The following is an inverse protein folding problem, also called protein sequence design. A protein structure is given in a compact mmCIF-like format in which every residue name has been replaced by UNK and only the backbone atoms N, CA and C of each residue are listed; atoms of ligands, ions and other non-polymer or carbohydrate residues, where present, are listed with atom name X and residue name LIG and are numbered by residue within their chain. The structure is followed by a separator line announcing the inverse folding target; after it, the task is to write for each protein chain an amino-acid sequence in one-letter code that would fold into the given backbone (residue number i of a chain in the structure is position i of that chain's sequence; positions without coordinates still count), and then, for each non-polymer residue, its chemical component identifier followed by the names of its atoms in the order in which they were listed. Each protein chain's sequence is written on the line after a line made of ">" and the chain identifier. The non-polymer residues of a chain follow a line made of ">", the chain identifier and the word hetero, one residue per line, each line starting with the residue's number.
data_IF_585462980559
#
_entry.id   IF_585462980559
#
_cell.length_a   1.000
_cell.length_b   1.000
_cell.length_c   1.000
_cell.angle_alpha   90.00
_cell.angle_beta   90.00
_cell.angle_gamma   90.00
#
_symmetry.space_group_name_H-M   'P 1'
#
loop_
_entity.id
_entity.type
_entity.pdbx_description
1 polymer ?
#
# COMPACT_ATOMS: atom_id res chain seq x y z
N UNK A 1 -6.47 -25.18 14.57
CA UNK A 1 -5.87 -25.39 13.32
C UNK A 1 -5.06 -24.59 13.32
N UNK A 2 -3.38 -24.93 12.78
CA UNK A 2 -2.30 -24.14 13.27
C UNK A 2 -1.77 -22.92 11.99
N UNK A 3 -0.49 -22.90 11.77
CA UNK A 3 -0.05 -22.33 10.56
C UNK A 3 0.24 -22.95 9.52
N UNK A 4 -0.67 -22.40 8.71
CA UNK A 4 -0.13 -23.60 7.22
C UNK A 4 1.00 -22.17 5.96
N UNK A 5 1.33 -22.99 5.25
CA UNK A 5 2.03 -22.53 3.90
C UNK A 5 0.90 -22.55 2.64
N UNK A 6 0.53 -21.26 2.43
CA UNK A 6 -0.33 -21.43 1.07
C UNK A 6 -0.08 -20.48 -0.13
N UNK A 7 0.01 -20.72 -1.36
CA UNK A 7 0.17 -19.67 -2.54
C UNK A 7 -1.22 -18.96 -2.30
N UNK A 8 -1.04 -17.60 -2.47
CA UNK A 8 -2.07 -16.53 -2.51
C UNK A 8 -3.46 -16.67 -3.47
N UNK A 9 -2.82 -17.71 -4.68
CA UNK A 9 -3.50 -18.33 -6.22
C UNK A 9 -4.82 -19.11 -5.04
N UNK A 10 -4.55 -19.96 -4.05
CA UNK A 10 -5.11 -20.97 -3.87
C UNK A 10 -6.36 -20.53 -2.64
N UNK A 11 -5.92 -19.31 -2.34
CA UNK A 11 -6.93 -18.33 -1.50
C UNK A 11 -8.28 -17.70 -2.69
N UNK A 12 -8.34 -18.72 -3.81
CA UNK A 12 -9.51 -17.55 -5.26
C UNK A 12 -9.05 -16.22 -4.55
N UNK A 13 -8.44 -14.96 -4.93
CA UNK A 13 -8.46 -13.55 -4.67
C UNK A 13 -9.06 -13.28 -6.17
N UNK A 14 -9.51 -12.21 -5.92
CA UNK A 14 -9.91 -11.41 -7.69
C UNK A 14 -9.10 -10.51 -7.89
N UNK A 15 -8.08 -10.30 -8.57
CA UNK A 15 -7.43 -10.08 -9.53
C UNK A 15 -7.50 -8.91 -10.55
N UNK A 16 -7.51 -7.74 -10.33
CA UNK A 16 -7.77 -6.50 -11.72
C UNK A 16 -6.76 -5.48 -11.84
N UNK A 17 -6.16 -5.54 -13.15
CA UNK A 17 -5.41 -4.28 -13.99
C UNK A 17 -6.24 -3.13 -14.28
N UNK A 18 -5.93 -1.89 -13.31
CA UNK A 18 -6.34 -0.68 -13.45
C UNK A 18 -6.74 -0.17 -14.42
N UNK A 19 -7.31 1.12 -14.77
CA UNK A 19 -8.12 1.44 -16.03
C UNK A 19 -6.93 2.09 -17.02
N UNK A 20 -6.51 1.86 -18.13
CA UNK A 20 -6.07 2.22 -19.22
C UNK A 20 -6.67 4.39 -19.50
N UNK A 21 -7.83 3.99 -19.37
CA UNK A 21 -8.36 5.39 -19.88
C UNK A 21 -7.55 6.69 -19.71
N UNK A 22 -7.98 7.65 -20.29
CA UNK A 22 -7.24 9.24 -20.71
C UNK A 22 -8.42 10.31 -20.74
N UNK A 23 -9.54 9.26 -21.09
CA UNK A 23 -10.64 10.07 -20.47
C UNK A 23 -11.40 9.78 -21.88
N UNK A 24 -12.63 9.62 -21.34
CA UNK A 24 -13.51 9.59 -22.62
C UNK A 24 -14.84 10.54 -22.75
N UNK A 25 -14.88 11.08 -24.25
CA UNK A 25 -15.98 11.33 -24.68
C UNK A 25 -17.39 11.28 -23.85
N UNK A 26 -17.72 11.99 -23.30
CA UNK A 26 -19.68 11.84 -22.59
C UNK A 26 -19.52 11.16 -21.48
N UNK A 27 -18.11 10.97 -20.86
CA UNK A 27 -17.77 10.25 -19.65
C UNK A 27 -18.72 10.93 -18.25
N UNK A 28 -18.26 10.45 -17.37
CA UNK A 28 -18.74 10.77 -15.90
C UNK A 28 -17.46 10.95 -15.23
N UNK A 29 -17.16 12.69 -14.66
CA UNK A 29 -16.16 13.07 -13.94
C UNK A 29 -15.82 11.78 -12.59
N UNK A 30 -14.99 11.08 -12.95
CA UNK A 30 -14.78 10.38 -11.61
C UNK A 30 -12.98 10.45 -11.53
N UNK A 31 -12.63 10.65 -10.10
CA UNK A 31 -11.51 10.31 -9.54
C UNK A 31 -11.08 8.79 -9.83
N UNK A 32 -9.55 9.32 -10.57
CA UNK A 32 -8.36 8.15 -10.57
C UNK A 32 -7.19 8.44 -10.30
N UNK A 33 -7.37 7.12 -8.82
CA UNK A 33 -6.00 7.15 -8.38
C UNK A 33 -4.71 6.89 -9.48
N UNK A 34 -3.79 7.39 -8.78
CA UNK A 34 -2.29 7.27 -9.66
C UNK A 34 -1.09 7.07 -8.80
N UNK A 35 0.20 6.53 -9.08
CA UNK A 35 1.43 6.31 -8.16
C UNK A 35 1.33 7.87 -7.30
N UNK A 36 1.59 8.98 -8.13
CA UNK A 36 1.36 10.55 -7.14
C UNK A 36 0.46 10.23 -5.89
N UNK A 37 -0.20 9.42 -5.73
CA UNK A 37 -1.63 9.40 -4.47
C UNK A 37 -1.45 8.73 -3.88
N UNK A 38 -0.15 8.02 -3.85
CA UNK A 38 0.50 7.13 -2.94
C UNK A 38 1.33 7.59 -2.06
N UNK A 39 1.41 7.80 -0.81
CA UNK A 39 2.45 8.36 -0.11
C UNK A 39 2.82 7.81 1.19
N UNK A 40 3.68 7.31 1.28
CA UNK A 40 4.27 6.57 2.68
C UNK A 40 3.40 4.78 2.79
N UNK A 41 2.46 4.37 1.78
CA UNK A 41 1.78 3.45 1.34
C UNK A 41 0.38 3.68 2.02
N UNK A 42 -0.01 4.43 2.12
CA UNK A 42 -1.25 5.53 2.29
C UNK A 42 -1.42 5.85 1.18
N UNK A 43 -3.27 5.42 0.56
CA UNK A 43 -3.88 6.15 -0.76
C UNK A 43 -4.10 7.80 -0.42
N UNK A 44 -4.54 8.34 -0.77
CA UNK A 44 -4.37 9.97 -0.49
C UNK A 44 -5.36 10.41 -1.73
N UNK A 45 -6.16 11.08 -1.54
CA UNK A 45 -7.46 11.40 -2.45
C UNK A 45 -7.14 13.36 -2.43
N UNK A 46 -6.19 13.58 -1.82
CA UNK A 46 -6.05 15.17 -1.55
C UNK A 46 -5.76 15.89 -2.90
N UNK A 47 -4.86 15.44 -3.86
CA UNK A 47 -4.50 15.97 -5.36
C UNK A 47 -4.69 15.21 -6.25
N UNK A 48 -5.73 13.93 -5.76
CA UNK A 48 -6.19 13.13 -7.37
C UNK A 48 -6.41 14.27 -8.23
N UNK A 49 -6.80 13.66 -9.35
CA UNK A 49 -7.88 14.08 -10.78
C UNK A 49 -8.77 13.31 -11.15
N UNK A 50 -10.09 14.48 -11.15
CA UNK A 50 -11.08 13.44 -12.31
C UNK A 50 -11.04 13.67 -13.61
N UNK A 51 -11.09 12.92 -14.27
CA UNK A 51 -11.55 12.53 -15.79
C UNK A 51 -12.70 11.42 -16.13
N UNK A 52 -13.02 12.11 -17.32
CA UNK A 52 -14.37 11.60 -17.69
C UNK A 52 -14.25 10.35 -17.86
N UNK A 53 -14.78 9.31 -17.71
CA UNK A 53 -14.76 7.78 -17.69
C UNK A 53 -16.47 7.25 -17.89
N UNK A 54 -16.10 6.47 -18.63
CA UNK A 54 -17.61 5.71 -19.18
C UNK A 54 -18.18 5.00 -17.86
N UNK A 55 -19.42 4.82 -18.10
CA UNK A 55 -19.49 4.48 -16.53
C UNK A 55 -19.64 2.83 -16.26
N UNK A 56 -19.28 1.78 -17.26
CA UNK A 56 -19.03 0.80 -17.06
C UNK A 56 -17.83 0.12 -16.76
N UNK A 57 -16.92 1.30 -17.13
CA UNK A 57 -15.27 1.34 -16.59
C UNK A 57 -15.59 1.65 -15.05
N UNK A 58 -16.44 2.98 -14.79
CA UNK A 58 -16.51 2.96 -13.25
C UNK A 58 -16.61 1.78 -12.40
N UNK A 59 -17.79 1.24 -12.69
CA UNK A 59 -18.24 -0.04 -11.79
C UNK A 59 -17.27 -1.03 -12.28
N UNK A 60 -16.35 -1.25 -13.19
CA UNK A 60 -15.55 -1.76 -13.07
C UNK A 60 -14.27 -2.16 -12.38
N UNK A 61 -13.83 -0.47 -12.15
CA UNK A 61 -12.55 -0.35 -11.51
C UNK A 61 -12.66 0.36 -10.48
N UNK A 62 -13.90 0.17 -9.95
CA UNK A 62 -14.81 0.64 -8.63
C UNK A 62 -13.29 0.36 -7.69
N UNK A 63 -12.91 0.83 -6.51
CA UNK A 63 -12.33 0.59 -5.48
C UNK A 63 -13.38 0.18 -4.02
N UNK A 64 -12.92 -0.09 -3.60
CA UNK A 64 -13.80 -0.73 -2.26
C UNK A 64 -12.66 -0.59 -1.15
N UNK A 65 -13.04 -0.39 0.05
CA UNK A 65 -12.57 -0.58 1.49
C UNK A 65 -12.26 -2.55 1.48
N UNK A 66 -11.03 -2.49 2.03
CA UNK A 66 -10.56 -3.67 2.22
C UNK A 66 -9.75 -4.11 0.62
N UNK A 67 -9.78 -3.49 -0.49
CA UNK A 67 -8.95 -3.68 -1.70
C UNK A 67 -7.69 -3.45 -1.46
N UNK A 68 -6.53 -3.98 -2.50
CA UNK A 68 -5.03 -3.65 -2.08
C UNK A 68 -4.73 -3.58 -3.41
N UNK A 69 -4.02 -2.43 -3.10
CA UNK A 69 -3.41 -1.46 -4.54
C UNK A 69 -2.28 -2.41 -4.72
N UNK A 70 -1.61 -2.80 -5.58
CA UNK A 70 -0.30 -3.47 -6.29
C UNK A 70 0.16 -2.58 -6.80
N UNK A 71 1.41 -1.73 -6.92
CA UNK A 71 2.25 -0.98 -7.09
C UNK A 71 2.91 -2.06 -8.33
N UNK A 72 1.76 -1.74 -9.30
CA UNK A 72 2.63 -3.15 -11.35
C UNK A 72 3.72 -2.65 -11.76
N UNK A 73 3.83 -1.06 -11.65
CA UNK A 73 5.03 -0.84 -12.67
C UNK A 73 5.61 0.61 -11.89
N UNK A 74 6.89 0.35 -12.26
CA UNK A 74 7.90 1.43 -11.65
C UNK A 74 9.55 1.51 -11.97
N UNK A 75 10.17 2.35 -12.24
CA UNK A 75 11.40 2.37 -12.13
C UNK A 75 12.41 2.11 -11.08
N UNK A 76 11.62 1.92 -9.91
CA UNK A 76 12.17 1.76 -8.42
C UNK A 76 11.35 0.02 -8.37
N UNK A 77 12.70 -0.22 -7.66
CA UNK A 77 12.68 -1.99 -7.01
C UNK A 77 11.45 -1.82 -5.89
N UNK A 78 11.62 -0.73 -4.93
CA UNK A 78 11.61 -0.77 -3.28
C UNK A 78 10.05 0.00 -4.18
N UNK A 79 9.23 0.27 -5.08
CA UNK A 79 7.91 0.78 -5.53
C UNK A 79 7.37 -0.05 -5.89
N UNK A 80 8.01 -0.96 -6.89
CA UNK A 80 7.33 -1.99 -7.45
C UNK A 80 6.86 -3.37 -6.90
N UNK A 81 5.13 -3.31 -6.45
CA UNK A 81 5.21 -4.51 -5.34
C UNK A 81 4.48 -4.35 -4.40
N UNK A 82 4.68 -2.65 -4.32
CA UNK A 82 4.12 -2.18 -2.59
C UNK A 82 2.79 -2.37 -2.68
N UNK A 83 2.18 -2.74 -1.92
CA UNK A 83 0.79 -3.34 -1.00
C UNK A 83 0.35 -2.25 -0.38
N UNK A 84 -1.08 -1.91 -1.34
CA UNK A 84 -1.19 -0.16 -0.24
C UNK A 84 -2.64 -0.54 0.02
N UNK A 85 -3.36 -0.65 0.92
CA UNK A 85 -3.99 -0.91 1.82
C UNK A 85 -5.15 0.06 1.30
N UNK A 86 -6.57 -0.19 0.78
CA UNK A 86 -7.56 0.89 1.03
C UNK A 86 -8.40 0.52 2.62
N UNK A 87 -8.39 1.78 3.44
CA UNK A 87 -8.65 1.46 4.63
C UNK A 87 -10.28 2.07 5.04
N UNK A 88 -10.90 2.82 3.94
CA UNK A 88 -11.90 3.36 3.74
C UNK A 88 -12.50 3.28 2.19
N UNK A 89 -13.65 3.73 2.33
CA UNK A 89 -14.59 3.72 1.00
C UNK A 89 -14.17 4.88 -0.07
N UNK A 90 -13.85 4.80 -1.15
CA UNK A 90 -13.14 5.87 -2.16
C UNK A 90 -14.36 5.79 -2.75
N UNK A 91 -14.71 6.78 -3.86
CA UNK A 91 -15.35 7.12 -4.80
C UNK A 91 -14.46 7.19 -5.63
N UNK A 92 -13.80 6.59 -6.24
CA UNK A 92 -12.63 6.45 -7.12
C UNK A 92 -12.57 5.16 -8.11
N UNK A 93 -11.72 5.14 -8.58
CA UNK A 93 -11.15 3.86 -9.68
C UNK A 93 -9.83 4.09 -9.59
N UNK A 94 -8.68 3.53 -10.30
CA UNK A 94 -7.18 3.50 -10.29
C UNK A 94 -6.66 3.06 -11.92
N UNK A 95 -5.71 3.70 -11.99
CA UNK A 95 -4.98 3.53 -13.29
C UNK A 95 -4.58 2.02 -13.37
N UNK A 96 -4.03 1.88 -14.42
CA UNK A 96 -3.16 0.90 -15.12
C UNK A 96 -1.66 0.40 -14.33
N UNK A 97 -1.27 1.35 -13.94
CA UNK A 97 -0.04 1.18 -12.87
C UNK A 97 -0.47 0.39 -11.66
N UNK A 98 -1.65 0.25 -11.50
CA UNK A 98 -1.81 -0.67 -10.17
C UNK A 98 -2.58 -1.94 -10.69
N UNK A 99 -2.63 -3.49 -9.58
CA UNK A 99 -3.14 -4.16 -9.57
C UNK A 99 -3.99 -4.24 -8.22
N UNK A 100 -5.37 -4.14 -8.78
CA UNK A 100 -6.19 -4.43 -7.25
C UNK A 100 -6.14 -5.76 -7.63
N UNK A 101 -6.21 -6.14 -6.11
CA UNK A 101 -5.83 -7.44 -5.22
C UNK A 101 -7.28 -7.25 -4.16
N UNK A 102 -8.53 -7.82 -4.13
CA UNK A 102 -9.65 -8.11 -3.30
C UNK A 102 -9.46 -9.61 -2.75
N UNK A 103 -9.72 -9.63 -1.69
CA UNK A 103 -9.18 -10.97 -1.15
C UNK A 103 -10.43 -11.06 -0.62
N UNK A 104 -10.69 -13.15 -0.63
CA UNK A 104 -11.59 -13.70 0.21
C UNK A 104 -11.64 -13.11 1.61
N UNK A 105 -12.11 -12.54 2.43
CA UNK A 105 -12.18 -12.61 3.64
C UNK A 105 -12.26 -13.41 4.59
N UNK A 106 -12.98 -14.54 4.19
CA UNK A 106 -13.41 -16.01 5.02
C UNK A 106 -11.51 -16.70 6.01
N UNK A 107 -10.98 -16.10 4.71
CA UNK A 107 -9.44 -17.01 5.15
C UNK A 107 -8.16 -16.03 5.71
N UNK A 108 -8.38 -14.94 4.72
CA UNK A 108 -7.10 -14.29 5.05
C UNK A 108 -8.03 -12.67 5.04
N UNK A 109 -7.35 -11.64 5.77
CA UNK A 109 -7.53 -10.51 6.12
C UNK A 109 -6.75 -9.58 5.14
N UNK A 110 -7.51 -8.57 5.05
CA UNK A 110 -6.74 -7.38 3.74
C UNK A 110 -5.52 -6.81 4.72
N UNK A 111 -6.05 -6.46 5.94
CA UNK A 111 -5.28 -5.59 6.43
C UNK A 111 -3.48 -6.73 7.11
N UNK A 112 -3.65 -8.05 7.48
CA UNK A 112 -3.08 -8.80 7.40
C UNK A 112 -2.04 -8.89 5.96
N UNK A 113 -2.77 -9.26 4.39
CA UNK A 113 -2.15 -9.28 3.61
C UNK A 113 -1.33 -8.21 3.36
N UNK A 114 -1.50 -6.67 3.81
CA UNK A 114 -1.17 -5.68 3.41
C UNK A 114 0.14 -5.55 3.89
N UNK A 115 0.14 -6.06 5.33
CA UNK A 115 1.31 -5.98 6.80
C UNK A 115 2.60 -7.38 5.77
N UNK A 116 1.95 -8.66 5.62
CA UNK A 116 3.01 -9.02 4.83
C UNK A 116 4.10 -8.96 3.74
N UNK A 117 2.65 -8.02 2.75
CA UNK A 117 3.51 -7.21 1.89
C UNK A 117 4.65 -6.46 2.23
N UNK A 118 4.87 -6.28 3.20
CA UNK A 118 5.96 -5.13 4.18
C UNK A 118 6.66 -5.72 4.55
N UNK A 119 6.68 -7.20 4.70
CA UNK A 119 8.12 -7.94 5.22
C UNK A 119 9.00 -8.34 4.19
N UNK A 120 10.04 -8.29 4.55
CA UNK A 120 11.32 -8.88 4.07
C UNK A 120 11.22 -10.21 2.86
N UNK A 121 10.39 -11.05 3.62
CA UNK A 121 9.98 -12.40 3.01
C UNK A 121 8.88 -12.21 1.27
N UNK A 122 8.52 -11.29 1.66
CA UNK A 122 7.33 -11.00 0.35
C UNK A 122 8.01 -10.14 -0.34
N UNK A 123 8.92 -9.23 -0.10
CA UNK A 123 9.61 -8.11 -0.84
C UNK A 123 10.76 -8.74 -1.43
N UNK A 124 11.71 -9.60 -1.05
CA UNK A 124 12.62 -10.22 -1.98
C UNK A 124 12.02 -11.25 -3.01
N UNK A 125 10.57 -11.87 -2.64
CA UNK A 125 10.24 -13.19 -3.63
C UNK A 125 9.57 -11.79 -4.84
N UNK A 126 9.17 -10.43 -4.49
CA UNK A 126 8.20 -9.80 -5.54
C UNK A 126 9.83 -9.64 -6.41
N UNK A 127 10.55 -9.02 -5.78
CA UNK A 127 11.80 -8.40 -6.42
C UNK A 127 12.78 -9.54 -7.55
N UNK A 128 12.13 -10.83 -6.98
CA UNK A 128 13.32 -11.86 -7.86
C UNK A 128 12.38 -12.56 -9.16
N UNK A 129 10.67 -11.92 -8.93
CA UNK A 129 9.58 -11.94 -9.90
C UNK A 129 9.43 -10.69 -11.39
N UNK A 130 10.72 -9.92 -11.04
CA UNK A 130 10.38 -8.24 -11.67
C UNK A 130 10.72 -8.75 -13.52
N UNK A 131 10.23 -8.27 -13.82
CA UNK A 131 10.23 -8.04 -15.78
C UNK A 131 10.72 -6.69 -15.53
N UNK A 132 11.90 -6.95 -16.17
CA UNK A 132 12.73 -5.31 -16.58
C UNK A 132 12.81 -5.31 -18.35
N UNK A 133 11.90 -3.83 -18.14
CA UNK A 133 11.89 -3.37 -19.99
C UNK A 133 11.82 -1.87 -20.19
N UNK A 134 12.91 -1.26 -20.93
CA UNK A 134 13.53 -0.70 -21.04
C UNK A 134 13.63 0.48 -19.87
N UNK A 135 14.39 -0.08 -18.44
CA UNK A 135 14.46 0.02 -17.15
C UNK A 135 13.25 0.66 -16.28
N UNK A 136 12.30 -0.12 -16.85
CA UNK A 136 11.00 -0.42 -15.66
C UNK A 136 11.10 -1.53 -15.43
N UNK A 137 10.57 -1.58 -14.22
CA UNK A 137 10.28 -3.09 -13.26
C UNK A 137 8.73 -3.18 -13.40
N UNK A 138 8.68 -4.25 -13.47
CA UNK A 138 6.88 -4.83 -13.98
C UNK A 138 6.61 -6.32 -12.95
N UNK A 139 5.64 -5.69 -12.30
CA UNK A 139 4.97 -7.38 -11.93
C UNK A 139 3.29 -7.76 -12.34
N UNK A 140 3.11 -8.92 -12.56
CA UNK A 140 1.73 -9.36 -13.26
C UNK A 140 1.22 -10.29 -12.17
N UNK A 141 -0.23 -10.23 -12.14
CA UNK A 141 -1.64 -11.11 -12.02
C UNK A 141 -0.64 -12.35 -11.20
N UNK A 142 0.12 -13.64 -12.12
CA UNK A 142 0.59 -14.71 -11.67
C UNK A 142 1.46 -14.28 -10.81
N UNK A 143 2.33 -13.24 -10.76
CA UNK A 143 3.28 -13.15 -9.76
C UNK A 143 3.37 -12.70 -8.68
N UNK A 144 2.15 -12.26 -8.41
CA UNK A 144 1.30 -12.26 -7.16
C UNK A 144 0.33 -12.89 -6.48
N UNK A 145 -0.03 -13.77 -7.75
CA UNK A 145 -0.55 -15.22 -6.91
C UNK A 145 0.17 -16.16 -6.47
N UNK A 146 1.51 -15.90 -7.27
CA UNK A 146 2.59 -17.45 -6.90
C UNK A 146 3.55 -17.10 -5.57
N UNK A 147 2.92 -15.71 -4.62
CA UNK A 147 3.78 -15.35 -3.07
C UNK A 147 2.99 -16.64 -2.15
N UNK A 148 3.85 -16.99 -1.65
CA UNK A 148 3.67 -18.43 -0.71
C UNK A 148 3.52 -17.45 0.75
N UNK A 149 2.57 -17.61 1.47
CA UNK A 149 2.26 -17.05 2.45
C UNK A 149 2.11 -17.83 3.78
N UNK A 150 2.64 -17.24 4.77
CA UNK A 150 2.10 -17.95 6.29
C UNK A 150 0.66 -17.59 6.77
N UNK A 151 0.07 -18.97 6.66
CA UNK A 151 -1.64 -18.60 6.77
C UNK A 151 -1.87 -18.83 8.47
N UNK A 152 -1.66 -18.03 9.16
CA UNK A 152 -2.59 -18.03 10.68
C UNK A 152 -3.70 -18.66 10.58
N UNK A 153 -4.73 -18.51 11.62
CA UNK A 153 -6.07 -18.65 11.68
C UNK A 153 -7.07 -16.92 12.14
N UNK A 154 -7.64 -16.59 11.81
CA UNK A 154 -8.10 -15.30 11.01
C UNK A 154 -7.63 -14.36 12.53
N UNK A 155 -8.35 -15.19 13.95
CA UNK A 155 -7.94 -14.45 14.75
C UNK A 155 -6.32 -13.94 15.72
N UNK A 156 -5.61 -15.02 14.34
CA UNK A 156 -4.42 -14.73 15.06
C UNK A 156 -3.75 -13.63 13.91
N UNK A 157 -3.80 -13.39 12.67
CA UNK A 157 -4.08 -12.51 11.98
C UNK A 157 -4.35 -11.20 12.28
N UNK A 158 -5.60 -10.88 13.27
CA UNK A 158 -5.91 -9.99 13.60
C UNK A 158 -4.94 -9.61 14.95
N UNK A 159 -4.77 -10.37 15.87
CA UNK A 159 -3.65 -10.42 16.81
C UNK A 159 -2.14 -9.99 16.04
N UNK A 160 -1.46 -9.80 15.10
CA UNK A 160 -0.84 -9.79 14.76
C UNK A 160 -0.49 -8.06 14.06
N UNK A 161 -1.62 -8.03 13.26
CA UNK A 161 -1.67 -6.62 13.00
C UNK A 161 -2.15 -5.62 13.98
N UNK A 162 -2.85 -5.52 15.41
CA UNK A 162 -2.74 -5.49 16.08
C UNK A 162 -1.66 -4.92 17.13
N UNK A 163 -0.94 -5.72 17.05
CA UNK A 163 0.49 -5.90 17.98
C UNK A 163 1.48 -4.80 17.01
N UNK A 164 1.58 -5.03 15.68
CA UNK A 164 2.21 -4.51 14.69
C UNK A 164 1.93 -3.29 14.89
N UNK A 165 0.92 -2.51 14.65
CA UNK A 165 0.43 -1.24 14.79
C UNK A 165 0.93 -0.81 15.95
N UNK A 166 0.57 -1.53 17.14
CA UNK A 166 0.59 -0.44 18.45
C UNK A 166 2.21 0.04 18.60
N UNK A 167 2.84 -1.36 18.34
CA UNK A 167 4.26 -0.91 18.17
C UNK A 167 5.06 0.08 17.43
N UNK A 168 4.23 0.21 15.93
CA UNK A 168 4.41 1.70 15.19
C UNK A 168 4.43 2.50 15.73
N UNK A 169 3.03 2.75 16.18
CA UNK A 169 2.16 3.91 17.08
C UNK A 169 3.75 4.20 18.61
N UNK A 170 3.57 3.26 19.21
CA UNK A 170 5.06 3.53 20.35
C UNK A 170 6.11 3.86 19.18
N UNK A 171 6.87 3.38 18.27
CA UNK A 171 7.75 3.86 17.66
C UNK A 171 7.85 5.50 17.18
N UNK A 172 6.62 5.97 16.91
CA UNK A 172 6.50 7.13 16.52
C UNK A 172 6.65 8.19 17.51
N UNK A 173 5.60 7.60 18.64
CA UNK A 173 5.99 8.97 19.70
C UNK A 173 7.89 8.71 20.19
N UNK A 174 7.83 7.59 20.41
CA UNK A 174 9.80 7.83 20.92
C UNK A 174 10.32 8.83 20.10
N UNK A 175 10.01 8.64 18.65
CA UNK A 175 10.68 9.49 17.79
C UNK A 175 10.81 10.79 17.71
N UNK A 176 9.10 11.21 17.85
CA UNK A 176 8.70 12.45 18.29
C UNK A 176 9.15 13.27 19.56
N UNK A 177 9.01 12.06 21.02
CA UNK A 177 9.87 12.86 21.77
C UNK A 177 11.10 12.81 22.08
N UNK A 178 12.26 11.90 21.08
CA UNK A 178 13.31 12.49 20.85
C UNK A 178 13.68 13.36 20.02
N UNK A 179 12.97 13.72 18.96
CA UNK A 179 13.04 14.97 18.47
C UNK A 179 12.84 16.25 18.87
N UNK A 180 11.98 16.83 19.87
CA UNK A 180 11.49 17.19 20.80
C UNK A 180 12.90 17.72 21.49
N UNK A 181 12.92 16.77 22.72
CA UNK A 181 14.42 16.49 23.38
C UNK A 181 15.49 17.37 22.88
N UNK A 182 16.00 16.93 21.53
CA UNK A 182 16.96 17.58 20.95
C UNK A 182 17.18 18.90 20.40
N UNK A 183 15.47 19.48 19.98
CA UNK A 183 15.46 20.59 19.70
C UNK A 183 15.45 21.21 20.94
N UNK A 184 14.71 21.31 22.34
CA UNK A 184 14.88 22.11 23.12
C UNK A 184 16.71 22.01 23.69
N UNK A 185 17.35 20.22 23.80
CA UNK A 185 18.62 20.79 24.58
C UNK A 185 19.56 21.42 23.13
N UNK A 186 19.15 21.91 21.61
CA UNK A 186 19.79 23.18 20.88
C UNK A 186 19.52 24.49 21.53
N UNK A 187 18.26 24.72 22.19
CA UNK A 187 17.74 25.87 21.83
C UNK A 187 18.17 26.23 23.49
N UNK A 188 18.36 25.86 24.62
CA UNK A 188 18.97 25.58 25.82
C UNK A 188 20.48 26.11 25.43
N UNK A 189 21.40 25.14 24.85
CA UNK A 189 22.79 25.47 24.48
C UNK A 189 23.08 26.71 23.97
N UNK A 190 22.14 27.12 23.23
CA UNK A 190 22.54 28.59 22.06
C UNK A 190 22.34 29.95 23.73
N UNK A 191 20.49 29.00 24.46
CA UNK A 191 20.92 30.59 25.20
C UNK A 191 21.73 30.69 26.04
N UNK A 192 22.53 29.01 26.67
CA UNK A 192 23.64 29.52 27.71
C UNK A 192 24.98 30.58 27.35
N UNK A 193 25.08 29.59 25.95
CA UNK A 193 25.99 30.70 25.37
C UNK A 193 25.76 32.23 25.00
N UNK A 194 25.13 32.40 24.56
CA UNK A 194 24.27 34.13 25.01
C UNK A 194 24.26 34.39 26.00
N UNK A 195 23.76 33.88 27.12
CA UNK A 195 24.25 34.51 28.51
C UNK A 195 25.59 34.51 29.31
N UNK A 196 26.84 34.08 28.69
CA UNK A 196 28.11 33.72 28.88
C UNK A 196 28.52 34.69 27.74
N UNK A 197 28.27 35.08 26.27
CA UNK A 197 29.07 36.31 25.46
C UNK A 197 28.39 37.73 26.13
N UNK A 198 27.40 38.18 26.90
CA UNK A 198 27.40 39.42 27.47
C UNK A 198 27.63 39.77 28.56
#
# INVERSE_FOLDING_TARGET
>A
MGWEWVHLSELLPAFQNGASSRGDAGGLPTTVLRLADIKSRKISLAATREIPIAEADIKKYQLLEGDILITRVNGSADIVGQFNLCDFSPSAIYCDHFIRLRINQQWLSSSYMALLGETELIRQRIKSLFITTAGQKTVNQGHIGSLLLPLPPLNEQSRIVTRVESLRRLCADLRQRLSTSQTTQAHLAEALVESVAG
#
